data_IF_601116798536
#
_entry.id   IF_601116798536
#
_cell.length_a   1.000
_cell.length_b   1.000
_cell.length_c   1.000
_cell.angle_alpha   90.00
_cell.angle_beta   90.00
_cell.angle_gamma   90.00
#
_symmetry.space_group_name_H-M   'P 1'
#
loop_
_entity.id
_entity.type
_entity.pdbx_description
1 polymer ?
#
# COMPACT_ATOMS: atom_id res chain seq x y z
N UNK A 1 8.47 16.47 4.72
CA UNK A 1 7.86 15.55 3.85
C UNK A 1 6.45 15.58 3.39
N UNK A 2 6.15 16.79 2.71
CA UNK A 2 4.93 16.70 1.94
C UNK A 2 4.95 15.34 0.85
N UNK A 3 3.98 14.42 1.25
CA UNK A 3 3.35 13.34 0.41
C UNK A 3 2.52 14.06 -0.51
N UNK A 4 3.46 14.07 -2.16
CA UNK A 4 2.73 13.64 -3.24
C UNK A 4 1.92 12.50 -3.06
N UNK A 5 0.56 12.19 -3.17
CA UNK A 5 0.05 11.71 -3.63
C UNK A 5 0.53 10.50 -4.41
N UNK A 6 1.42 9.61 -4.00
CA UNK A 6 2.21 8.49 -4.51
C UNK A 6 0.75 7.92 -5.59
N UNK A 7 1.53 6.69 -6.60
CA UNK A 7 0.48 6.09 -7.46
C UNK A 7 -0.07 5.03 -6.93
N UNK A 8 -1.83 4.88 -6.68
CA UNK A 8 -2.47 3.96 -5.86
C UNK A 8 -1.76 2.77 -6.36
N UNK A 9 -1.54 1.50 -5.48
CA UNK A 9 -1.08 0.01 -5.55
C UNK A 9 -2.11 -0.78 -6.74
N UNK A 10 -3.08 -0.28 -6.79
CA UNK A 10 -3.78 -1.10 -8.19
C UNK A 10 -2.79 -0.82 -9.48
N UNK A 11 -3.13 0.41 -9.34
CA UNK A 11 -2.31 1.30 -10.80
C UNK A 11 -0.98 0.96 -10.65
N UNK A 12 0.13 0.72 -9.92
CA UNK A 12 1.01 0.28 -9.79
C UNK A 12 1.58 -1.32 -10.16
N UNK A 13 0.53 -2.16 -9.90
CA UNK A 13 0.46 -3.30 -10.28
C UNK A 13 0.23 -3.64 -11.21
N UNK A 14 -0.26 -2.75 -12.12
CA UNK A 14 -0.93 -2.97 -13.50
C UNK A 14 0.39 -3.33 -14.56
N UNK A 15 0.12 -4.71 -15.10
CA UNK A 15 1.10 -5.31 -16.11
C UNK A 15 2.04 -5.97 -15.25
N UNK A 16 2.26 -5.92 -13.48
CA UNK A 16 2.60 -7.17 -12.97
C UNK A 16 2.04 -7.78 -11.99
N UNK A 17 2.77 -8.87 -11.74
CA UNK A 17 1.90 -9.92 -10.48
C UNK A 17 2.10 -9.25 -9.49
N UNK A 18 1.61 -10.48 -8.68
CA UNK A 18 1.04 -9.84 -7.37
C UNK A 18 2.78 -10.18 -6.29
N UNK A 19 3.03 -11.46 -7.04
CA UNK A 19 4.20 -11.65 -6.15
C UNK A 19 5.11 -10.34 -6.52
N UNK A 20 6.11 -10.41 -8.11
CA UNK A 20 6.59 -9.23 -8.25
C UNK A 20 6.60 -7.96 -7.11
N UNK A 21 5.20 -7.53 -7.31
CA UNK A 21 5.06 -6.09 -6.21
C UNK A 21 5.18 -6.42 -4.79
N UNK A 22 5.01 -7.64 -4.35
CA UNK A 22 5.44 -8.03 -2.81
C UNK A 22 6.69 -7.72 -2.66
N UNK A 23 7.65 -8.58 -3.97
CA UNK A 23 9.03 -8.33 -3.68
C UNK A 23 9.43 -6.92 -3.80
N UNK A 24 8.89 -6.01 -4.16
CA UNK A 24 9.44 -5.01 -4.84
C UNK A 24 9.15 -4.03 -3.35
N UNK A 25 8.14 -4.23 -2.36
CA UNK A 25 7.58 -3.84 -1.65
C UNK A 25 7.64 -4.10 -0.03
N UNK A 26 8.73 -5.27 -0.19
CA UNK A 26 9.29 -5.97 0.94
C UNK A 26 7.76 -6.77 1.41
N UNK A 27 7.22 -7.51 0.98
CA UNK A 27 5.39 -7.52 1.52
C UNK A 27 5.43 -8.99 1.12
N UNK A 28 4.61 -9.91 1.74
CA UNK A 28 3.51 -11.28 1.40
C UNK A 28 2.95 -10.77 -0.25
N UNK A 29 2.64 -11.77 -1.14
CA UNK A 29 1.62 -12.04 -2.41
C UNK A 29 0.52 -11.66 -1.42
N UNK A 30 0.00 -12.39 -0.05
CA UNK A 30 -0.92 -12.53 0.09
C UNK A 30 -2.08 -11.04 0.92
N UNK A 31 -0.31 -10.07 1.08
CA UNK A 31 -0.83 -8.67 1.82
C UNK A 31 -1.14 -8.24 0.69
N UNK A 32 -0.25 -7.81 -0.67
CA UNK A 32 -0.46 -7.25 -1.90
C UNK A 32 -2.25 -7.78 -2.33
N UNK A 33 -2.48 -8.59 -2.12
CA UNK A 33 -3.93 -9.67 -2.66
C UNK A 33 -5.01 -8.48 -1.44
N UNK A 34 -4.67 -8.58 -0.09
CA UNK A 34 -5.31 -8.10 0.71
C UNK A 34 -5.62 -6.44 0.19
N UNK A 35 -4.38 -5.76 0.45
CA UNK A 35 -4.71 -4.84 0.21
C UNK A 35 -5.63 -4.14 -0.95
N UNK A 36 -5.69 -5.00 -2.16
CA UNK A 36 -6.08 -4.65 -3.25
C UNK A 36 -7.87 -4.77 -2.75
N UNK A 37 -8.12 -6.35 -2.97
CA UNK A 37 -9.53 -6.40 -2.61
C UNK A 37 -10.08 -5.73 -1.12
N UNK A 38 -9.80 -5.30 0.00
CA UNK A 38 -10.40 -4.69 0.65
C UNK A 38 -10.39 -3.13 0.50
N UNK A 39 -9.69 -2.56 -0.81
CA UNK A 39 -10.12 -1.37 -1.21
C UNK A 39 -9.33 -0.28 -0.52
N UNK A 40 -8.32 -0.46 0.51
CA UNK A 40 -7.49 0.08 1.07
C UNK A 40 -7.03 1.62 0.57
N UNK A 41 -6.58 2.53 1.13
CA UNK A 41 -5.97 3.85 -0.03
C UNK A 41 -4.30 3.32 0.62
N UNK A 42 -3.92 2.67 -0.37
CA UNK A 42 -2.52 2.55 -0.20
C UNK A 42 -1.97 3.44 -1.47
N UNK A 43 -0.60 4.06 -1.51
CA UNK A 43 0.11 4.31 -2.43
C UNK A 43 1.37 3.78 -2.69
N UNK A 44 2.16 4.08 -3.83
CA UNK A 44 3.79 3.77 -3.63
C UNK A 44 4.40 5.19 -4.20
N UNK A 45 5.54 5.45 -3.59
CA UNK A 45 6.02 6.73 -3.90
C UNK A 45 7.22 6.37 -4.03
N UNK A 46 7.76 7.11 -5.12
CA UNK A 46 9.87 6.31 -5.15
C UNK A 46 10.33 7.63 -4.44
N UNK A 47 10.89 6.78 -3.37
CA UNK A 47 11.91 7.40 -3.12
C UNK A 47 12.95 8.44 -3.63
N UNK A 48 14.11 9.61 -2.82
CA UNK A 48 15.03 10.20 -3.03
C UNK A 48 16.25 8.97 -3.72
N UNK A 49 15.67 7.65 -3.49
CA UNK A 49 16.74 7.08 -4.14
C UNK A 49 16.45 5.98 -5.23
N UNK A 50 15.02 6.55 -6.01
CA UNK A 50 14.55 5.38 -6.95
C UNK A 50 13.61 4.54 -6.17
N UNK A 51 13.91 4.17 -4.59
CA UNK A 51 12.98 2.70 -4.81
C UNK A 51 11.56 3.37 -4.62
N UNK A 52 11.00 2.22 -4.81
CA UNK A 52 9.70 2.42 -4.55
C UNK A 52 9.42 2.13 -2.89
N UNK A 53 8.56 2.89 -2.30
CA UNK A 53 7.92 2.57 -1.32
C UNK A 53 6.44 2.64 -0.89
N UNK A 54 5.78 1.68 -0.47
CA UNK A 54 4.66 1.84 0.02
C UNK A 54 3.96 2.29 1.35
N UNK A 55 2.67 3.32 1.23
CA UNK A 55 2.30 3.91 2.74
C UNK A 55 0.48 4.24 2.47
N UNK A 56 0.40 3.75 3.96
CA UNK A 56 -1.34 3.43 3.60
C UNK A 56 -1.80 4.87 4.08
N UNK A 57 -2.92 5.69 3.55
CA UNK A 57 -3.07 6.86 3.71
C UNK A 57 -4.97 6.19 4.78
N UNK A 58 -4.74 6.66 5.83
CA UNK A 58 -5.73 6.27 6.99
C UNK A 58 -6.32 7.81 6.94
N UNK A 59 -7.76 7.74 7.27
CA UNK A 59 -8.24 8.82 8.07
C UNK A 59 -8.23 8.64 9.45
N UNK A 60 -7.36 9.91 10.36
CA UNK A 60 -7.25 9.17 11.78
C UNK A 60 -8.76 9.19 12.21
N UNK A 61 -9.06 8.41 13.44
CA UNK A 61 -10.20 7.85 14.23
C UNK A 61 -10.99 6.94 13.39
N UNK A 62 -10.74 6.38 12.23
CA UNK A 62 -11.41 5.51 11.70
C UNK A 62 -11.55 4.11 11.92
N UNK A 63 -10.39 3.73 12.88
CA UNK A 63 -10.39 2.52 13.41
C UNK A 63 -11.38 2.17 14.48
N UNK A 64 -12.10 1.51 14.13
CA UNK A 64 -13.69 0.98 15.46
C UNK A 64 -12.46 0.39 16.56
N UNK A 65 -12.16 0.91 17.75
CA UNK A 65 -11.61 0.72 19.23
C UNK A 65 -12.63 -1.13 19.16
N UNK A 66 -11.69 -1.85 19.13
CA UNK A 66 -12.10 -3.10 19.90
C UNK A 66 -12.27 -2.71 21.05
N UNK A 67 -13.39 -2.98 21.29
CA UNK A 67 -13.55 -3.03 22.90
C UNK A 67 -12.91 -4.46 23.90
N UNK A 68 -12.37 -4.03 24.59
CA UNK A 68 -11.91 -5.34 25.30
C UNK A 68 -13.15 -5.68 25.84
N UNK A 69 -12.64 -7.45 25.29
CA UNK A 69 -13.89 -8.66 25.58
C UNK A 69 -13.55 -8.74 27.28
#
# INVERSE_FOLDING_TARGET
>A
MTVQFGIPLSEFAKGRSQVEVAEILGVTQGAISQMILSGRDVRVVHGSDGRPEGFEIRRIGSRRKKTAA
#
